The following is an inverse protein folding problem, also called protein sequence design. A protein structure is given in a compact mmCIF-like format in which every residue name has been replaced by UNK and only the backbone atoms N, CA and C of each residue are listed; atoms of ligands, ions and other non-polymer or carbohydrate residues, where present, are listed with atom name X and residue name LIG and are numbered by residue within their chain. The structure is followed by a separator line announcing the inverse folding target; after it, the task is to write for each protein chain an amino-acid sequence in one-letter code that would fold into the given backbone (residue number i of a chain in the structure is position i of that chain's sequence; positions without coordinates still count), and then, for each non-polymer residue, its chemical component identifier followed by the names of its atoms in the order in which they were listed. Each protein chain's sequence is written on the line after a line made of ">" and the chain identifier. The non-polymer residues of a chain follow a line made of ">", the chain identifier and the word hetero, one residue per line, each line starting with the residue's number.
data_IF_413019148993
#
_entry.id   IF_413019148993
#
_cell.length_a   1.000
_cell.length_b   1.000
_cell.length_c   1.000
_cell.angle_alpha   90.00
_cell.angle_beta   90.00
_cell.angle_gamma   90.00
#
_symmetry.space_group_name_H-M   'P 1'
#
loop_
_entity.id
_entity.type
_entity.pdbx_description
1 polymer ?
#
# COMPACT_ATOMS: atom_id res chain seq x y z
N UNK A 1 3.92 -21.95 20.33
CA UNK A 1 4.21 -20.58 19.94
C UNK A 1 5.02 -20.05 19.14
N UNK A 2 6.35 -20.46 19.60
CA UNK A 2 7.75 -20.21 18.84
C UNK A 2 8.39 -20.68 17.54
N UNK A 3 7.42 -22.00 17.81
CA UNK A 3 8.28 -22.62 16.00
C UNK A 3 7.34 -21.55 15.33
N UNK A 4 5.97 -21.32 15.56
CA UNK A 4 4.91 -21.12 14.51
C UNK A 4 5.29 -20.17 14.23
N UNK A 5 5.87 -18.76 15.04
CA UNK A 5 6.20 -17.81 15.07
C UNK A 5 7.34 -17.81 13.74
N UNK A 6 8.21 -18.59 13.95
CA UNK A 6 9.60 -18.44 13.31
C UNK A 6 9.19 -19.37 11.81
N UNK A 7 8.27 -20.34 12.08
CA UNK A 7 7.88 -20.87 10.65
C UNK A 7 7.28 -19.65 9.78
N UNK A 8 6.25 -18.98 10.25
CA UNK A 8 5.39 -17.94 9.50
C UNK A 8 6.41 -16.41 9.48
N UNK A 9 7.63 -16.03 9.95
CA UNK A 9 8.52 -15.10 9.31
C UNK A 9 9.52 -15.61 8.78
N UNK A 10 9.57 -16.81 8.57
CA UNK A 10 10.49 -17.67 7.27
C UNK A 10 9.40 -17.68 6.00
N UNK A 11 8.21 -17.95 6.28
CA UNK A 11 7.45 -18.07 4.95
C UNK A 11 7.18 -16.49 4.51
N UNK A 12 7.24 -15.81 5.30
CA UNK A 12 6.92 -14.08 4.98
C UNK A 12 8.78 -13.50 4.26
N UNK A 13 9.82 -14.38 4.44
CA UNK A 13 11.03 -13.92 4.00
C UNK A 13 10.86 -14.61 3.09
N UNK A 14 10.39 -15.91 2.93
CA UNK A 14 10.46 -16.39 1.43
C UNK A 14 9.72 -15.65 0.19
N UNK A 15 8.74 -15.49 0.72
CA UNK A 15 8.04 -14.48 -0.15
C UNK A 15 8.20 -13.49 -0.67
N UNK A 16 8.67 -12.43 0.09
CA UNK A 16 9.36 -11.82 -0.31
C UNK A 16 10.49 -11.55 -1.27
N UNK A 17 11.16 -12.37 -1.08
CA UNK A 17 12.42 -12.71 -2.12
C UNK A 17 11.65 -13.14 -3.20
N UNK A 18 10.78 -14.03 -3.39
CA UNK A 18 10.41 -14.31 -4.33
C UNK A 18 9.26 -12.99 -5.25
N UNK A 19 8.85 -12.18 -4.68
CA UNK A 19 8.72 -10.81 -4.90
C UNK A 19 9.13 -10.16 -5.61
N UNK A 20 10.63 -10.01 -4.94
CA UNK A 20 11.61 -9.23 -5.46
C UNK A 20 12.23 -9.72 -6.73
N UNK A 21 12.39 -11.44 -6.76
CA UNK A 21 12.84 -11.87 -8.25
C UNK A 21 11.83 -11.58 -8.99
N UNK A 22 10.61 -11.62 -8.91
CA UNK A 22 9.61 -11.20 -10.04
C UNK A 22 9.58 -9.88 -10.77
N UNK A 23 10.17 -8.89 -9.33
CA UNK A 23 10.05 -7.32 -9.85
C UNK A 23 11.59 -7.17 -11.14
N UNK A 24 12.29 -8.00 -10.32
CA UNK A 24 13.83 -8.23 -11.60
C UNK A 24 13.87 -8.39 -12.74
N UNK A 25 12.43 -9.43 -12.86
CA UNK A 25 12.18 -9.76 -14.28
C UNK A 25 12.05 -9.84 -15.35
N UNK A 26 11.32 -7.96 -15.09
CA UNK A 26 10.75 -6.92 -15.58
C UNK A 26 9.81 -7.49 -16.27
N UNK A 27 8.86 -8.49 -16.38
CA UNK A 27 7.44 -9.08 -17.26
C UNK A 27 6.06 -8.41 -16.45
N UNK A 28 6.37 -7.81 -15.50
CA UNK A 28 5.06 -7.33 -14.72
C UNK A 28 4.11 -6.38 -14.64
N UNK A 29 3.10 -6.18 -15.51
CA UNK A 29 2.07 -4.80 -15.59
C UNK A 29 2.66 -4.23 -14.12
N UNK A 30 2.54 -2.42 -14.73
CA UNK A 30 2.65 -1.54 -13.49
C UNK A 30 1.47 -2.06 -12.48
N UNK A 31 0.32 -2.21 -13.27
CA UNK A 31 -0.60 -2.64 -12.27
C UNK A 31 -0.26 -4.19 -11.00
N UNK A 32 0.78 -4.82 -11.70
CA UNK A 32 0.98 -6.23 -10.45
C UNK A 32 1.93 -5.75 -10.53
N UNK A 33 2.76 -4.73 -10.41
CA UNK A 33 3.99 -4.47 -9.70
C UNK A 33 3.63 -3.39 -8.25
N UNK A 34 2.71 -2.54 -8.73
CA UNK A 34 1.52 -2.12 -7.26
C UNK A 34 1.36 -2.84 -6.19
N UNK A 35 0.76 -4.19 -6.66
CA UNK A 35 0.22 -4.96 -5.86
C UNK A 35 1.54 -5.81 -5.14
N UNK A 36 2.49 -6.38 -6.02
CA UNK A 36 3.74 -6.49 -4.97
C UNK A 36 4.20 -5.99 -4.07
N UNK A 37 4.55 -4.44 -4.72
CA UNK A 37 4.93 -3.29 -3.63
C UNK A 37 4.25 -3.27 -2.18
N UNK A 38 2.68 -3.29 -2.65
CA UNK A 38 1.93 -3.81 -1.09
C UNK A 38 1.92 -5.04 -0.40
N UNK A 39 2.07 -5.87 -1.34
CA UNK A 39 2.51 -7.20 -0.40
C UNK A 39 3.55 -7.30 0.26
N UNK A 40 4.85 -6.80 0.00
CA UNK A 40 6.21 -6.72 0.41
C UNK A 40 5.89 -5.59 1.46
N UNK A 41 5.70 -4.61 1.50
CA UNK A 41 5.55 -3.58 2.53
C UNK A 41 4.73 -4.03 3.99
N UNK A 42 3.73 -4.76 3.49
CA UNK A 42 2.83 -5.73 4.92
C UNK A 42 3.94 -7.10 5.33
N UNK A 43 4.85 -7.56 3.95
CA UNK A 43 5.48 -8.47 4.78
C UNK A 43 6.56 -8.10 5.77
N UNK A 44 7.31 -6.78 4.98
CA UNK A 44 8.67 -6.29 5.82
C UNK A 44 7.92 -5.34 6.94
N UNK A 45 6.78 -5.08 7.54
CA UNK A 45 6.46 -4.56 8.62
C UNK A 45 6.06 -5.10 9.51
N UNK A 46 5.46 -6.46 8.87
CA UNK A 46 4.83 -7.98 9.78
C UNK A 46 6.84 -8.50 10.39
N UNK A 47 7.35 -8.09 9.70
CA UNK A 47 9.00 -8.93 9.65
C UNK A 47 9.77 -7.58 10.78
N UNK A 48 8.83 -6.22 10.72
CA UNK A 48 9.83 -5.39 12.11
C UNK A 48 10.41 -4.27 11.35
N UNK A 49 10.83 -4.81 10.11
CA UNK A 49 11.93 -3.87 9.12
C UNK A 49 11.11 -2.77 8.92
N UNK A 50 10.59 -1.88 9.57
CA UNK A 50 9.92 -0.16 9.26
C UNK A 50 10.37 0.26 8.25
N UNK A 51 11.80 0.47 8.24
CA UNK A 51 12.36 1.44 6.81
C UNK A 51 12.10 0.69 5.63
N UNK A 52 12.52 -0.62 5.47
CA UNK A 52 12.39 -1.56 4.32
C UNK A 52 10.61 -1.36 3.65
N UNK A 53 9.73 -1.30 4.73
CA UNK A 53 8.55 -1.43 4.48
C UNK A 53 7.94 0.09 3.68
N UNK A 54 8.40 0.88 4.48
CA UNK A 54 8.35 2.70 3.92
C UNK A 54 9.06 2.84 2.73
N UNK A 55 9.79 2.01 2.41
CA UNK A 55 10.80 2.57 0.92
C UNK A 55 9.87 2.00 -0.28
N UNK A 56 9.30 0.63 -0.29
CA UNK A 56 7.93 0.00 -0.71
C UNK A 56 6.80 0.36 -0.78
N UNK A 57 6.47 1.00 0.38
CA UNK A 57 5.05 1.72 0.43
C UNK A 57 5.48 2.89 -0.25
N UNK A 58 6.56 3.64 -1.10
CA UNK A 58 6.71 4.49 -1.25
C UNK A 58 7.17 4.64 -2.89
N UNK A 59 7.50 3.23 -3.14
CA UNK A 59 7.31 2.52 -4.58
C UNK A 59 6.03 2.71 -5.09
N UNK A 60 5.06 1.93 -4.20
CA UNK A 60 3.92 1.61 -4.65
C UNK A 60 2.77 2.93 -4.99
N UNK A 61 3.16 3.70 -4.20
CA UNK A 61 2.47 5.37 -4.55
C UNK A 61 3.07 5.88 -5.72
N UNK A 62 4.21 5.92 -6.33
CA UNK A 62 4.23 6.26 -7.51
C UNK A 62 4.20 5.47 -8.29
N UNK A 63 3.66 4.08 -8.56
CA UNK A 63 3.04 3.62 -9.36
C UNK A 63 1.55 4.32 -9.21
N UNK A 64 1.25 3.63 -8.36
CA UNK A 64 -0.32 4.26 -7.84
C UNK A 64 -0.51 5.49 -8.60
N UNK A 65 0.07 6.70 -8.75
CA UNK A 65 0.23 8.12 -9.22
C UNK A 65 -0.05 7.94 -10.91
N UNK A 66 1.30 6.85 -10.88
CA UNK A 66 1.47 7.22 -12.77
C UNK A 66 0.40 6.52 -13.13
N UNK A 67 -0.27 5.37 -12.74
CA UNK A 67 -1.83 4.43 -13.21
C UNK A 67 -2.76 5.52 -12.97
N UNK A 68 -2.65 6.54 -12.36
CA UNK A 68 -4.10 7.32 -11.69
C UNK A 68 -4.81 6.45 -10.92
N UNK A 69 -4.37 5.05 -10.09
CA UNK A 69 -5.66 4.61 -9.59
C UNK A 69 -5.57 5.26 -7.91
N UNK A 70 -6.69 6.09 -8.24
CA UNK A 70 -7.03 6.93 -6.56
C UNK A 70 -7.07 6.23 -5.37
N UNK A 71 -7.31 4.71 -5.43
CA UNK A 71 -7.70 3.77 -4.46
C UNK A 71 -6.33 3.40 -3.80
N UNK A 72 -5.21 2.90 -4.70
CA UNK A 72 -4.18 2.22 -4.37
C UNK A 72 -3.53 4.11 -4.17
N UNK A 73 -3.75 4.81 -4.63
CA UNK A 73 -3.14 5.99 -3.86
C UNK A 73 -3.31 6.25 -2.50
N UNK A 74 -5.13 6.02 -2.01
CA UNK A 74 -5.60 6.53 -0.84
C UNK A 74 -4.70 5.28 0.29
N UNK A 75 -4.54 4.03 -0.38
CA UNK A 75 -4.35 2.94 0.37
C UNK A 75 -2.37 3.30 1.02
N UNK A 76 -2.16 3.07 -0.27
CA UNK A 76 -0.45 3.82 0.19
C UNK A 76 -0.09 4.67 1.30
N UNK A 77 -0.85 6.27 0.99
CA UNK A 77 -0.66 7.27 1.89
C UNK A 77 -1.17 6.87 3.39
N UNK A 78 -2.08 5.90 3.53
CA UNK A 78 -3.07 5.46 4.50
C UNK A 78 -1.48 4.74 5.36
N UNK A 79 -1.16 3.70 4.80
CA UNK A 79 0.12 2.85 4.88
C UNK A 79 1.39 3.47 5.59
N UNK A 80 2.10 4.61 4.73
CA UNK A 80 2.93 5.44 5.27
C UNK A 80 2.60 6.48 6.39
N UNK A 81 1.60 6.79 6.87
CA UNK A 81 1.43 7.29 7.74
C UNK A 81 1.45 6.56 9.16
N UNK A 82 1.03 5.10 9.06
CA UNK A 82 0.85 4.57 10.37
C UNK A 82 2.46 4.18 10.30
N UNK A 83 2.90 3.92 9.11
CA UNK A 83 4.53 3.55 9.00
C UNK A 83 5.25 4.97 9.77
N UNK A 84 5.41 6.09 9.34
CA UNK A 84 5.61 7.52 10.11
C UNK A 84 5.18 7.55 11.62
N UNK A 85 4.30 7.23 11.61
CA UNK A 85 3.61 7.61 13.45
C UNK A 85 4.46 6.36 14.27
N UNK A 86 4.77 5.11 13.66
CA UNK A 86 5.52 4.21 14.70
C UNK A 86 6.88 4.46 14.78
N UNK A 87 7.49 5.08 13.57
CA UNK A 87 8.49 6.24 13.32
C UNK A 87 9.12 7.78 14.59
N UNK A 88 8.08 7.59 15.08
CA UNK A 88 7.58 9.09 15.77
C UNK A 88 7.84 10.16 15.33
N UNK A 89 7.98 10.09 14.04
CA UNK A 89 7.34 11.16 12.85
C UNK A 89 6.27 11.82 12.71
N UNK A 90 5.50 12.53 13.30
CA UNK A 90 4.25 12.90 13.43
C UNK A 90 3.91 13.71 12.73
N UNK A 91 4.80 14.77 12.41
CA UNK A 91 4.31 15.90 11.11
C UNK A 91 4.41 15.05 10.06
N UNK A 92 4.84 14.08 9.01
CA UNK A 92 4.70 13.50 7.98
C UNK A 92 3.61 12.80 8.20
N UNK A 93 3.53 11.83 8.79
CA UNK A 93 1.99 11.08 9.45
C UNK A 93 1.16 12.06 9.29
N UNK A 94 1.06 12.65 9.49
CA UNK A 94 -0.58 14.14 9.67
C UNK A 94 -0.81 14.57 8.54
N UNK A 95 0.52 14.73 7.46
CA UNK A 95 0.60 14.99 6.20
C UNK A 95 -0.27 13.78 5.04
N UNK A 96 0.62 12.81 5.72
CA UNK A 96 0.15 11.54 4.62
C UNK A 96 -1.36 11.03 5.02
N UNK A 97 -1.90 11.32 6.29
CA UNK A 97 -3.58 10.59 6.36
C UNK A 97 -4.33 11.92 5.99
N UNK A 98 -3.81 13.61 5.92
CA UNK A 98 -4.76 14.64 5.35
C UNK A 98 -4.55 14.03 3.69
N UNK A 99 -3.52 13.60 3.15
CA UNK A 99 -3.76 13.23 1.54
C UNK A 99 -4.64 12.16 1.21
N UNK A 100 -4.56 11.10 2.23
CA UNK A 100 -5.11 9.84 2.40
C UNK A 100 -6.44 10.37 2.02
N UNK A 101 -7.20 11.36 3.48
CA UNK A 101 -8.55 11.90 3.63
C UNK A 101 -8.75 12.17 2.73
N UNK A 102 -8.34 13.64 1.81
CA UNK A 102 -8.80 14.06 0.54
C UNK A 102 -9.04 13.16 -0.39
N UNK A 103 -8.26 12.39 -0.82
CA UNK A 103 -8.50 11.13 -1.94
C UNK A 103 -9.33 10.33 -1.63
N UNK A 104 -9.63 9.60 -0.45
CA UNK A 104 -11.23 9.25 0.42
C UNK A 104 -12.03 9.82 -0.09
N UNK A 105 -12.36 11.13 0.59
CA UNK A 105 -13.29 11.35 0.13
C UNK A 105 -13.86 12.30 -2.14
N UNK A 106 -12.86 12.80 -2.18
CA UNK A 106 -12.83 12.16 -3.82
C UNK A 106 -12.89 10.69 -4.63
N UNK A 107 -12.99 9.80 -3.75
CA UNK A 107 -13.13 8.57 -4.17
C UNK A 107 -14.83 8.25 -3.68
N UNK A 108 -15.23 8.73 -2.29
CA UNK A 108 -16.40 8.63 -1.86
C UNK A 108 -18.02 9.56 -2.65
N UNK A 109 -17.46 10.61 -2.87
CA UNK A 109 -17.71 11.97 -4.13
C UNK A 109 -18.93 10.66 -4.97
N UNK A 110 -17.47 10.81 -5.80
CA UNK A 110 -17.48 9.23 -7.06
C UNK A 110 -17.99 8.53 -6.80
N UNK A 111 -18.23 7.24 -5.88
CA UNK A 111 -18.87 6.51 -5.25
C UNK A 111 -20.79 7.32 -5.03
N UNK A 112 -20.97 8.04 -4.35
CA UNK A 112 -21.88 8.62 -4.34
C UNK A 112 -22.37 9.01 -5.60
N UNK A 113 -22.28 9.95 -6.32
CA UNK A 113 -22.41 10.48 -7.66
C UNK A 113 -22.77 9.08 -8.82
N UNK A 114 -21.58 7.52 -8.78
CA UNK A 114 -21.98 6.59 -9.55
C UNK A 114 -23.25 6.00 -8.80
N UNK A 115 -24.05 5.63 -7.95
CA UNK A 115 -24.80 5.18 -6.73
C UNK A 115 -26.25 6.08 -7.65
N UNK A 116 -26.11 7.63 -7.17
CA UNK A 116 -27.19 8.56 -7.70
C UNK A 116 -27.43 8.30 -9.20
N UNK A 117 -26.12 8.05 -10.04
CA UNK A 117 -26.94 7.89 -11.42
C UNK A 117 -27.77 6.46 -11.86
N UNK A 118 -27.01 5.53 -11.08
CA UNK A 118 -27.85 4.31 -11.41
C UNK A 118 -29.10 3.91 -10.57
N UNK A 119 -29.55 4.71 -9.76
CA UNK A 119 -31.06 5.18 -8.91
C UNK A 119 -31.71 5.83 -9.76
N UNK A 120 -31.09 6.99 -10.94
CA UNK A 120 -31.97 8.11 -12.01
C UNK A 120 -32.56 6.99 -12.87
N UNK A 121 -31.72 5.84 -13.67
CA UNK A 121 -32.12 4.97 -14.32
C UNK A 121 -32.91 3.83 -14.19
N UNK A 122 -33.76 3.78 -13.20
CA UNK A 122 -34.67 3.14 -13.10
C UNK A 122 -36.19 4.08 -12.52
#
# INVERSE_FOLDING_TARGET
>A
YALLCIRVALLLFSSAVVLEAGLKIGTCSLKLRGSVYSALSSAYWSLGNIEKSMAYMQQDLEVTKTLGDQSGECRAHGNLGSALFSKSNYREALANHRNQLVLAMKLKDREVSLHACIHKTH
#
